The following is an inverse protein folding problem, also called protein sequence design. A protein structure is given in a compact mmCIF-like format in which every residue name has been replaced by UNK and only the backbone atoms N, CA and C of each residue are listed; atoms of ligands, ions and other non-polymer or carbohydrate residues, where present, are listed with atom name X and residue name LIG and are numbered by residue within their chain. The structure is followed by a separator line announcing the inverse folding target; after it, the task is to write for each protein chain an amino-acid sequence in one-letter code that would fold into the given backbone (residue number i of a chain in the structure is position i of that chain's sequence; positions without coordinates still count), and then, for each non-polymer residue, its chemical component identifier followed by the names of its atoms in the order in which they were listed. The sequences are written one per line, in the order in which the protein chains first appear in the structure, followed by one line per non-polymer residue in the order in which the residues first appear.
data_IF_119453664223
#
_entry.id   IF_119453664223
#
_cell.length_a   1.000
_cell.length_b   1.000
_cell.length_c   1.000
_cell.angle_alpha   90.00
_cell.angle_beta   90.00
_cell.angle_gamma   90.00
#
_symmetry.space_group_name_H-M   'P 1'
#
loop_
_entity.id
_entity.type
_entity.pdbx_description
1 polymer ?
#
# COMPACT_ATOMS: atom_id res chain seq x y z
N UNK A 1 -0.71 11.42 2.03
CA UNK A 1 -0.31 9.39 1.88
C UNK A 1 -1.36 9.28 0.78
N UNK A 2 -2.44 9.46 1.04
CA UNK A 2 -3.89 9.41 0.11
C UNK A 2 -3.43 10.47 -1.07
N UNK A 3 -3.94 10.45 -1.99
CA UNK A 3 -4.42 11.66 -3.21
C UNK A 3 -5.92 11.71 -3.64
N UNK A 4 -6.28 10.71 -3.94
CA UNK A 4 -8.16 10.49 -4.03
C UNK A 4 -9.03 11.28 -3.38
N UNK A 5 -9.89 11.19 -4.01
CA UNK A 5 -11.48 11.46 -3.21
C UNK A 5 -11.68 10.81 -2.20
N UNK A 6 -12.07 11.56 -1.08
CA UNK A 6 -12.01 10.80 -0.08
C UNK A 6 -13.40 9.69 0.55
N UNK A 7 -14.15 9.94 -0.51
CA UNK A 7 -15.16 9.06 -0.22
C UNK A 7 -15.34 7.85 -1.26
N UNK A 8 -14.06 7.65 -2.26
CA UNK A 8 -14.12 6.66 -3.20
C UNK A 8 -13.80 5.78 -1.88
N UNK A 9 -13.85 4.27 -2.97
CA UNK A 9 -14.17 2.93 -2.25
C UNK A 9 -12.40 2.47 -1.64
N UNK A 10 -11.05 3.14 -2.09
CA UNK A 10 -10.13 3.03 -1.55
C UNK A 10 -9.79 3.73 -0.35
N UNK A 11 -10.09 4.83 -0.25
CA UNK A 11 -10.26 5.61 1.06
C UNK A 11 -11.25 5.31 2.40
N UNK A 12 -12.34 5.08 1.87
CA UNK A 12 -13.46 4.46 2.77
C UNK A 12 -12.74 3.08 3.33
N UNK A 13 -11.84 2.42 2.33
CA UNK A 13 -11.12 0.97 2.59
C UNK A 13 -9.87 1.07 3.66
N UNK A 14 -9.45 2.00 3.16
CA UNK A 14 -8.35 2.64 4.03
C UNK A 14 -8.44 3.06 5.69
N UNK A 15 -9.67 3.72 5.70
CA UNK A 15 -10.47 4.37 7.02
C UNK A 15 -10.70 3.30 7.56
N UNK A 16 -11.48 2.73 7.10
CA UNK A 16 -12.15 1.34 7.51
C UNK A 16 -11.03 -0.03 8.24
N UNK A 17 -9.50 -0.27 7.96
CA UNK A 17 -9.17 -1.56 7.54
C UNK A 17 -9.80 -2.15 7.03
N UNK A 18 -10.48 -2.56 6.00
CA UNK A 18 -11.29 -3.51 5.54
C UNK A 18 -10.59 -4.33 4.72
N UNK A 19 -10.52 -5.82 5.24
CA UNK A 19 -10.31 -6.89 5.06
C UNK A 19 -10.40 -7.13 3.94
N UNK A 20 -11.64 -6.45 2.92
CA UNK A 20 -12.60 -7.17 1.96
C UNK A 20 -12.36 -6.03 1.11
N UNK A 21 -11.91 -5.27 1.11
CA UNK A 21 -11.76 -3.93 0.31
C UNK A 21 -10.50 -3.94 -0.17
N UNK A 22 -10.58 -2.61 -1.65
CA UNK A 22 -9.44 -2.61 -2.57
C UNK A 22 -8.17 -3.47 -1.60
N UNK A 23 -7.00 -3.75 -2.38
CA UNK A 23 -5.64 -3.98 -1.68
C UNK A 23 -4.85 -2.46 -1.61
N UNK A 24 -4.47 -2.49 -0.63
CA UNK A 24 -3.82 -0.62 -0.73
C UNK A 24 -2.56 -0.96 -0.03
N UNK A 25 -1.14 -0.31 -0.24
CA UNK A 25 -0.55 -0.92 0.13
C UNK A 25 0.95 0.63 0.24
N UNK A 26 2.15 1.31 0.60
CA UNK A 26 2.91 2.06 0.93
C UNK A 26 4.28 1.86 0.83
N UNK A 27 4.97 1.17 0.31
CA UNK A 27 6.24 1.19 0.06
C UNK A 27 7.26 2.51 0.98
N UNK A 28 7.86 2.40 2.32
CA UNK A 28 8.49 3.45 2.82
C UNK A 28 9.97 3.17 2.27
N UNK A 29 10.55 1.65 2.17
CA UNK A 29 11.87 1.54 2.64
C UNK A 29 12.29 0.21 1.33
N UNK A 30 13.32 0.06 0.61
CA UNK A 30 13.52 -1.02 -0.45
C UNK A 30 14.16 -1.20 0.40
N UNK A 31 14.40 -3.04 0.71
CA UNK A 31 15.70 -3.35 2.11
C UNK A 31 16.09 -4.35 0.65
N UNK A 32 17.65 -4.42 0.33
CA UNK A 32 18.43 -5.53 -0.70
C UNK A 32 18.56 -6.38 0.01
N UNK A 33 18.68 -7.68 -1.25
CA UNK A 33 18.66 -8.72 -0.81
C UNK A 33 19.81 -9.51 -1.14
N UNK A 34 20.28 -10.39 -0.84
CA UNK A 34 21.64 -10.98 -1.04
C UNK A 34 21.60 -11.14 -2.70
N UNK A 35 20.89 -11.27 -3.31
CA UNK A 35 20.80 -11.24 -5.05
C UNK A 35 21.07 -10.30 -5.27
N UNK A 36 21.79 -10.06 -6.12
CA UNK A 36 22.22 -8.86 -6.96
C UNK A 36 20.69 -8.24 -8.15
N UNK A 37 20.45 -6.92 -7.52
CA UNK A 37 19.82 -6.33 -8.23
C UNK A 37 18.36 -6.73 -7.70
N UNK A 38 17.85 -7.40 -6.95
CA UNK A 38 16.78 -8.02 -6.08
C UNK A 38 16.58 -6.81 -4.61
N UNK A 39 15.61 -6.81 -4.31
CA UNK A 39 14.76 -5.87 -3.14
C UNK A 39 13.51 -6.37 -2.58
N UNK A 40 13.35 -6.73 -0.87
CA UNK A 40 12.18 -6.34 -0.93
C UNK A 40 11.64 -5.42 -0.58
N UNK A 41 10.35 -5.17 -0.61
CA UNK A 41 9.61 -3.72 -0.15
C UNK A 41 8.56 -4.36 0.91
#
# INVERSE_FOLDING_TARGET
LYEGPPDDEAAIGIKNCDPKGPLMMYISKMVPTSDKGRFYA
#
